data_IF_282140783990
#
_entry.id   IF_282140783990
#
_cell.length_a   1.000
_cell.length_b   1.000
_cell.length_c   1.000
_cell.angle_alpha   90.00
_cell.angle_beta   90.00
_cell.angle_gamma   90.00
#
_symmetry.space_group_name_H-M   'P 1'
#
loop_
_entity.id
_entity.type
_entity.pdbx_description
1 polymer ?
#
# COMPACT_ATOMS: atom_id res chain seq x y z
N UNK A 1 45.21 19.44 44.02
CA UNK A 1 44.53 18.92 45.41
C UNK A 1 43.29 18.01 45.26
N UNK A 2 43.63 17.00 45.29
CA UNK A 2 43.38 15.50 46.05
C UNK A 2 42.32 14.56 45.39
N UNK A 3 42.57 13.04 44.73
CA UNK A 3 43.30 12.31 45.47
C UNK A 3 41.57 11.90 45.57
N UNK A 4 41.44 10.50 45.71
CA UNK A 4 41.95 9.39 45.99
C UNK A 4 41.05 7.95 45.29
N UNK A 5 41.18 7.18 45.06
CA UNK A 5 41.57 6.26 45.45
C UNK A 5 40.75 4.56 45.22
N UNK A 6 40.64 3.73 44.28
CA UNK A 6 40.44 2.72 44.11
C UNK A 6 40.65 1.95 45.17
N UNK A 7 40.14 0.66 45.96
CA UNK A 7 40.37 -1.06 45.47
C UNK A 7 40.25 -2.17 45.22
N UNK A 8 39.93 -2.89 44.37
CA UNK A 8 40.74 -4.48 44.24
C UNK A 8 40.20 -5.35 45.47
N UNK A 9 40.30 -6.43 45.28
CA UNK A 9 40.22 -7.86 45.61
C UNK A 9 39.23 -9.19 45.38
N UNK A 10 39.23 -9.43 44.08
CA UNK A 10 39.98 -11.10 44.33
C UNK A 10 39.46 -11.85 45.09
N UNK A 11 39.28 -13.12 44.41
CA UNK A 11 39.58 -14.48 44.79
C UNK A 11 38.29 -15.54 44.24
N UNK A 12 38.19 -16.59 43.80
CA UNK A 12 39.40 -17.81 43.28
C UNK A 12 38.10 -18.90 43.16
N UNK A 13 38.26 -19.74 42.33
CA UNK A 13 38.67 -20.94 42.11
C UNK A 13 38.19 -22.09 43.17
N UNK A 14 37.34 -22.66 42.13
CA UNK A 14 37.44 -24.40 41.90
C UNK A 14 36.65 -25.27 41.39
N UNK A 15 37.26 -25.78 40.45
CA UNK A 15 37.15 -26.99 39.66
C UNK A 15 36.70 -28.29 40.69
N UNK A 16 35.61 -29.27 39.90
CA UNK A 16 36.39 -30.73 39.75
C UNK A 16 35.22 -31.14 39.03
N UNK A 17 35.62 -32.27 38.50
CA UNK A 17 35.20 -33.35 37.46
C UNK A 17 34.38 -34.18 38.61
N UNK A 18 33.85 -34.65 37.91
CA UNK A 18 33.43 -36.69 37.88
C UNK A 18 32.99 -37.03 36.89
N UNK A 19 33.25 -38.26 36.56
CA UNK A 19 33.14 -39.29 35.30
C UNK A 19 31.97 -40.14 36.01
N UNK A 20 31.11 -40.86 35.41
CA UNK A 20 30.47 -41.75 36.01
C UNK A 20 29.01 -42.63 34.78
N UNK A 21 30.00 -43.30 34.38
CA UNK A 21 29.46 -44.42 33.74
C UNK A 21 28.08 -45.48 34.00
N UNK A 22 27.41 -46.57 33.39
CA UNK A 22 26.76 -47.28 33.67
C UNK A 22 25.44 -47.24 33.64
N UNK A 23 24.53 -47.83 32.64
CA UNK A 23 24.05 -49.81 32.23
C UNK A 23 22.94 -49.75 32.59
N UNK A 24 22.33 -50.54 31.22
CA UNK A 24 21.40 -51.62 31.81
C UNK A 24 19.81 -51.35 32.35
N UNK A 25 19.19 -51.88 30.92
CA UNK A 25 18.39 -52.97 31.12
C UNK A 25 16.50 -52.54 31.56
N UNK A 26 15.87 -52.29 30.08
CA UNK A 26 14.97 -53.17 29.99
C UNK A 26 13.56 -52.81 30.60
N UNK A 27 12.45 -52.49 30.78
CA UNK A 27 11.02 -53.60 30.52
C UNK A 27 10.71 -52.81 29.43
N UNK A 28 10.32 -54.02 28.55
CA UNK A 28 8.66 -53.82 27.69
C UNK A 28 7.52 -53.98 28.46
N UNK A 29 6.58 -52.82 28.66
CA UNK A 29 5.06 -53.43 28.61
C UNK A 29 4.58 -53.11 27.37
N UNK A 30 3.71 -53.92 27.16
CA UNK A 30 2.81 -53.63 26.24
C UNK A 30 1.51 -53.24 26.85
N UNK A 31 1.20 -52.21 26.24
CA UNK A 31 -0.35 -52.18 25.99
C UNK A 31 -1.20 -51.63 24.88
N UNK A 32 -2.30 -51.68 24.36
CA UNK A 32 -2.98 -52.82 22.95
C UNK A 32 -3.19 -51.35 21.69
N UNK A 33 -3.50 -52.01 20.72
CA UNK A 33 -3.48 -50.85 19.52
C UNK A 33 -5.06 -50.33 20.23
N UNK A 34 -4.87 -49.31 19.64
CA UNK A 34 -6.10 -48.04 19.99
C UNK A 34 -6.06 -47.93 17.81
N UNK A 35 -6.11 -48.72 16.90
CA UNK A 35 -6.26 -48.64 15.58
C UNK A 35 -7.73 -48.21 15.03
N UNK A 36 -8.28 -47.01 15.30
CA UNK A 36 -9.59 -46.72 14.61
C UNK A 36 -9.82 -45.07 14.85
N UNK A 37 -8.48 -44.25 15.11
CA UNK A 37 -9.09 -42.98 14.93
C UNK A 37 -8.21 -42.04 13.73
N UNK A 38 -7.64 -42.81 12.92
CA UNK A 38 -6.81 -42.01 11.89
C UNK A 38 -7.29 -42.30 10.57
N UNK A 39 -8.45 -42.80 10.19
CA UNK A 39 -9.52 -42.85 8.86
C UNK A 39 -10.07 -41.93 9.03
N UNK A 40 -10.76 -41.30 9.91
CA UNK A 40 -11.69 -40.17 9.74
C UNK A 40 -11.05 -38.90 9.05
N UNK A 41 -9.50 -38.77 9.76
CA UNK A 41 -9.22 -37.34 9.01
C UNK A 41 -8.65 -37.53 7.73
N UNK A 42 -8.33 -37.91 6.97
CA UNK A 42 -7.50 -38.37 5.90
C UNK A 42 -8.89 -38.16 4.80
N UNK A 43 -9.99 -38.94 5.59
CA UNK A 43 -11.04 -38.97 4.29
C UNK A 43 -11.53 -37.48 4.42
N UNK A 44 -11.79 -36.59 5.68
CA UNK A 44 -12.35 -35.03 5.61
C UNK A 44 -11.32 -34.12 4.86
N UNK A 45 -9.78 -34.53 5.11
CA UNK A 45 -8.96 -33.59 4.35
C UNK A 45 -9.21 -34.01 2.88
N UNK A 46 -9.04 -35.43 1.87
CA UNK A 46 -9.42 -35.10 0.88
C UNK A 46 -10.95 -34.90 0.21
N UNK A 47 -11.71 -34.79 1.25
CA UNK A 47 -12.88 -34.04 0.33
C UNK A 47 -13.02 -32.85 0.87
N UNK A 48 -12.28 -31.72 1.43
CA UNK A 48 -12.01 -30.27 1.77
C UNK A 48 -10.94 -29.69 0.31
N UNK A 49 -10.35 -30.57 -0.02
CA UNK A 49 -9.66 -30.41 -1.23
C UNK A 49 -10.11 -30.63 -2.24
N UNK A 50 -10.68 -31.95 -2.49
CA UNK A 50 -11.63 -31.74 -3.76
C UNK A 50 -12.66 -30.51 -4.04
N UNK A 51 -13.16 -30.16 -2.93
CA UNK A 51 -14.25 -29.22 -2.65
C UNK A 51 -14.02 -27.46 -2.95
N UNK A 52 -12.43 -27.44 -2.52
CA UNK A 52 -11.63 -26.54 -3.09
C UNK A 52 -11.19 -26.05 -4.76
N UNK A 53 -10.88 -27.67 -5.26
CA UNK A 53 -11.09 -27.69 -6.94
C UNK A 53 -11.64 -27.28 -7.06
N UNK A 54 -13.07 -27.82 -7.35
CA UNK A 54 -14.31 -27.52 -7.74
C UNK A 54 -14.90 -26.57 -7.59
N UNK A 55 -14.42 -25.73 -6.60
CA UNK A 55 -14.86 -23.97 -6.23
C UNK A 55 -13.62 -23.60 -7.32
N UNK A 56 -12.64 -23.50 -7.88
CA UNK A 56 -11.86 -23.22 -8.46
C UNK A 56 -11.92 -23.10 -9.68
N UNK A 57 -12.55 -24.49 -10.26
CA UNK A 57 -12.72 -24.77 -11.49
C UNK A 57 -14.51 -23.69 -12.06
N UNK A 58 -15.52 -23.65 -10.92
CA UNK A 58 -16.75 -23.25 -11.25
C UNK A 58 -15.99 -21.57 -11.02
N UNK A 59 -15.12 -21.15 -10.65
CA UNK A 59 -15.12 -19.63 -10.36
C UNK A 59 -14.42 -19.24 -12.22
N UNK A 60 -13.24 -20.09 -12.17
CA UNK A 60 -12.70 -20.06 -13.67
C UNK A 60 -13.77 -20.23 -14.96
N UNK A 61 -14.79 -21.29 -14.49
CA UNK A 61 -15.85 -20.93 -15.78
C UNK A 61 -16.57 -19.67 -15.52
N UNK A 62 -17.10 -19.52 -14.73
CA UNK A 62 -17.97 -18.16 -14.18
C UNK A 62 -16.93 -16.89 -14.99
N UNK A 63 -15.65 -16.82 -14.91
CA UNK A 63 -14.73 -16.08 -15.42
C UNK A 63 -15.06 -15.77 -17.00
N UNK A 64 -15.04 -17.42 -17.26
CA UNK A 64 -14.92 -17.42 -19.27
C UNK A 64 -16.16 -17.59 -19.73
N UNK A 65 -17.43 -17.72 -19.15
CA UNK A 65 -18.66 -17.69 -19.26
C UNK A 65 -18.80 -16.25 -19.74
N UNK A 66 -18.39 -15.05 -18.88
CA UNK A 66 -18.95 -13.95 -19.45
C UNK A 66 -18.18 -13.61 -20.41
N UNK A 67 -17.17 -13.90 -21.58
CA UNK A 67 -16.29 -13.62 -22.97
C UNK A 67 -17.12 -13.76 -23.90
N UNK A 68 -18.32 -15.48 -23.96
CA UNK A 68 -18.42 -15.68 -25.52
C UNK A 68 -19.76 -15.58 -25.78
N UNK A 69 -20.56 -14.35 -25.09
CA UNK A 69 -21.60 -13.56 -25.05
C UNK A 69 -21.60 -12.39 -26.35
N UNK A 70 -20.52 -11.89 -26.49
CA UNK A 70 -20.60 -10.72 -27.33
C UNK A 70 -20.29 -11.01 -28.83
N UNK A 71 -20.91 -11.75 -29.36
CA UNK A 71 -20.58 -12.04 -31.12
C UNK A 71 -22.05 -12.27 -31.48
N UNK A 72 -22.71 -10.91 -32.60
CA UNK A 72 -23.40 -11.41 -33.50
C UNK A 72 -25.01 -10.63 -33.51
N UNK A 73 -24.81 -9.23 -33.76
CA UNK A 73 -25.61 -8.86 -34.73
C UNK A 73 -25.80 -7.41 -34.76
N UNK A 74 -25.81 -6.70 -36.09
CA UNK A 74 -26.03 -6.48 -36.67
C UNK A 74 -27.24 -5.08 -36.07
N UNK A 75 -26.58 -3.28 -36.72
CA UNK A 75 -27.46 -2.18 -37.59
C UNK A 75 -27.17 -0.91 -36.55
N UNK A 76 -26.56 -0.04 -37.21
CA UNK A 76 -25.83 0.70 -36.83
C UNK A 76 -27.06 2.07 -36.09
N UNK A 77 -26.82 2.34 -34.96
CA UNK A 77 -27.10 3.55 -35.01
C UNK A 77 -26.16 4.11 -33.74
N UNK A 78 -25.65 5.40 -33.66
CA UNK A 78 -24.72 6.15 -33.17
C UNK A 78 -24.15 5.96 -31.33
N UNK A 79 -23.77 4.91 -31.11
CA UNK A 79 -23.78 4.68 -29.59
C UNK A 79 -22.25 5.28 -29.73
N UNK A 80 -22.94 6.51 -28.78
CA UNK A 80 -21.87 7.26 -28.09
C UNK A 80 -21.25 7.24 -27.22
N UNK A 81 -19.83 6.13 -27.97
CA UNK A 81 -19.28 4.97 -27.16
C UNK A 81 -18.92 6.46 -25.71
N UNK A 82 -19.47 5.73 -24.78
CA UNK A 82 -18.76 5.84 -23.15
C UNK A 82 -17.74 5.39 -23.01
N UNK A 83 -16.65 6.06 -23.25
CA UNK A 83 -15.55 5.74 -22.86
C UNK A 83 -15.03 5.06 -21.43
N UNK A 84 -15.08 3.82 -21.17
CA UNK A 84 -14.78 3.57 -19.92
C UNK A 84 -13.98 3.97 -19.02
N UNK A 85 -14.46 4.07 -17.64
CA UNK A 85 -13.97 5.07 -16.44
C UNK A 85 -12.39 4.69 -16.96
N UNK A 86 -12.04 3.83 -16.82
CA UNK A 86 -10.16 3.91 -17.17
C UNK A 86 -9.76 4.60 -17.75
N UNK A 87 -10.80 4.51 -19.83
CA UNK A 87 -9.82 5.46 -21.10
C UNK A 87 -9.87 6.88 -20.33
N UNK A 88 -10.83 7.35 -19.69
CA UNK A 88 -10.83 8.75 -19.32
C UNK A 88 -9.82 9.14 -17.98
N UNK A 89 -9.20 8.13 -16.94
CA UNK A 89 -8.28 8.18 -16.07
C UNK A 89 -6.94 7.99 -17.21
N UNK A 90 -7.20 7.60 -17.92
CA UNK A 90 -5.25 7.67 -19.05
C UNK A 90 -5.65 8.63 -20.00
N UNK A 91 -6.56 9.16 -19.97
CA UNK A 91 -6.44 10.92 -21.20
C UNK A 91 -6.16 11.70 -19.71
N UNK A 92 -6.59 11.53 -18.77
CA UNK A 92 -6.30 12.54 -17.66
C UNK A 92 -5.00 12.70 -17.15
N UNK A 93 -4.02 11.51 -17.21
CA UNK A 93 -2.75 11.16 -16.42
C UNK A 93 -1.80 11.51 -17.85
N UNK A 94 -2.33 11.06 -18.87
CA UNK A 94 -1.42 11.26 -20.53
C UNK A 94 0.00 10.61 -20.41
N UNK A 95 0.15 9.15 -19.32
CA UNK A 95 1.53 8.66 -18.87
C UNK A 95 2.43 7.92 -20.23
N UNK A 96 3.59 8.94 -19.90
CA UNK A 96 4.52 8.78 -21.10
C UNK A 96 5.77 7.59 -20.32
N UNK A 97 6.42 6.48 -21.03
CA UNK A 97 7.09 5.57 -20.45
C UNK A 97 8.62 6.30 -20.07
N UNK A 98 8.92 6.14 -19.34
CA UNK A 98 10.38 6.74 -18.54
C UNK A 98 11.26 5.36 -18.26
N UNK A 99 11.37 4.40 -17.71
CA UNK A 99 12.16 3.19 -17.55
C UNK A 99 11.47 1.99 -17.24
N UNK A 100 12.12 1.25 -17.07
CA UNK A 100 11.29 -0.32 -16.74
C UNK A 100 12.69 -0.97 -15.56
N UNK A 101 12.17 -0.74 -14.26
CA UNK A 101 12.96 -1.35 -13.22
C UNK A 101 12.35 -2.92 -12.52
N UNK A 102 13.50 -3.79 -12.97
CA UNK A 102 13.06 -4.94 -13.41
C UNK A 102 12.24 -5.62 -14.76
N UNK A 103 11.21 -5.97 -14.33
CA UNK A 103 9.73 -6.23 -15.12
C UNK A 103 8.99 -5.05 -15.05
N UNK A 104 8.64 -4.01 -13.99
CA UNK A 104 7.70 -3.29 -14.12
C UNK A 104 8.09 -1.65 -14.71
N UNK A 105 7.37 -1.24 -15.98
CA UNK A 105 7.72 -0.33 -16.47
C UNK A 105 6.86 0.76 -15.54
N UNK A 106 7.87 1.99 -15.78
CA UNK A 106 7.68 3.07 -15.15
C UNK A 106 7.31 3.98 -15.92
N UNK A 107 5.86 5.22 -15.62
CA UNK A 107 5.73 6.39 -17.12
C UNK A 107 5.69 6.96 -15.61
N UNK A 108 5.64 8.54 -16.38
CA UNK A 108 5.92 9.78 -15.78
C UNK A 108 4.59 10.52 -16.38
N UNK A 109 3.90 10.51 -15.51
CA UNK A 109 2.32 11.68 -16.21
C UNK A 109 2.77 12.89 -16.74
N UNK A 110 2.40 13.81 -17.89
CA UNK A 110 2.35 14.99 -18.46
C UNK A 110 2.20 16.28 -17.33
N UNK A 111 1.12 15.71 -16.05
CA UNK A 111 0.89 16.65 -15.06
C UNK A 111 2.46 16.84 -14.55
N UNK A 112 2.91 15.61 -13.98
CA UNK A 112 4.34 15.64 -13.57
C UNK A 112 4.97 16.72 -14.03
N UNK A 113 5.42 16.56 -15.12
CA UNK A 113 6.29 17.19 -16.22
C UNK A 113 5.96 18.95 -16.24
N UNK A 114 4.77 19.08 -16.10
CA UNK A 114 4.00 20.56 -16.21
C UNK A 114 4.43 21.03 -15.22
N UNK A 115 3.94 20.40 -13.70
CA UNK A 115 4.01 21.37 -12.58
C UNK A 115 5.61 21.29 -11.98
N UNK A 116 6.31 20.34 -12.45
CA UNK A 116 7.86 20.83 -12.14
C UNK A 116 8.54 21.60 -12.94
N UNK A 117 8.29 21.70 -14.19
CA UNK A 117 8.23 22.91 -14.83
C UNK A 117 8.31 24.27 -14.47
N UNK A 118 7.10 23.97 -14.34
CA UNK A 118 6.28 25.38 -13.80
C UNK A 118 6.80 25.87 -12.51
N UNK A 119 7.40 25.10 -11.06
CA UNK A 119 7.62 25.02 -9.95
C UNK A 119 9.18 25.23 -10.55
N UNK A 120 9.89 25.15 -10.94
CA UNK A 120 11.42 25.13 -11.65
C UNK A 120 11.42 26.84 -11.97
N UNK A 121 10.79 27.26 -13.25
CA UNK A 121 10.75 28.12 -14.02
C UNK A 121 10.22 29.77 -12.47
N UNK A 122 9.60 29.22 -11.98
CA UNK A 122 9.14 29.94 -10.54
C UNK A 122 10.18 30.23 -9.74
N UNK A 123 10.93 29.15 -9.04
CA UNK A 123 11.85 29.55 -7.98
C UNK A 123 13.40 30.05 -9.07
N UNK A 124 13.66 29.60 -10.29
CA UNK A 124 14.54 30.50 -11.02
C UNK A 124 14.11 31.89 -11.17
N UNK A 125 12.92 32.34 -11.54
CA UNK A 125 12.63 33.98 -11.69
C UNK A 125 12.21 34.74 -10.38
N UNK A 126 11.79 34.19 -9.33
CA UNK A 126 11.81 34.75 -8.17
C UNK A 126 12.50 34.62 -6.97
N UNK A 127 13.43 33.58 -7.20
CA UNK A 127 14.22 33.14 -6.34
C UNK A 127 15.81 34.37 -6.38
N UNK A 128 15.92 34.87 -6.91
CA UNK A 128 16.93 36.28 -6.72
C UNK A 128 16.08 37.16 -6.24
N UNK A 129 14.96 37.77 -6.49
CA UNK A 129 14.28 38.74 -5.81
C UNK A 129 14.06 38.59 -4.39
N UNK A 130 13.84 36.67 -3.67
CA UNK A 130 13.95 37.17 -2.52
C UNK A 130 15.07 36.28 -1.36
N UNK A 131 15.77 35.53 -2.41
CA UNK A 131 17.04 35.30 -1.23
C UNK A 131 18.12 35.84 -1.88
N UNK A 132 18.49 36.92 -2.85
CA UNK A 132 19.66 37.40 -3.29
C UNK A 132 20.70 36.52 -4.44
N UNK A 133 21.85 36.98 -4.88
CA UNK A 133 22.02 36.16 -5.53
C UNK A 133 22.18 36.13 -7.30
N UNK A 134 22.87 35.87 -7.79
CA UNK A 134 22.57 36.19 -9.31
C UNK A 134 22.34 35.15 -10.17
N UNK A 135 21.14 35.31 -11.47
CA UNK A 135 20.09 34.54 -12.23
C UNK A 135 20.60 32.59 -12.28
N UNK A 136 22.57 33.19 -12.90
CA UNK A 136 22.64 31.99 -12.79
C UNK A 136 22.61 30.91 -11.78
N UNK A 137 23.13 31.12 -10.13
CA UNK A 137 23.44 30.57 -9.33
C UNK A 137 22.23 29.77 -8.91
N UNK A 138 21.13 30.84 -9.09
CA UNK A 138 19.49 30.55 -9.09
C UNK A 138 19.36 29.38 -9.65
N UNK A 139 19.61 29.50 -11.41
CA UNK A 139 19.17 28.28 -12.26
C UNK A 139 20.03 26.90 -11.97
N UNK A 140 21.44 27.31 -11.26
CA UNK A 140 22.22 25.80 -10.71
C UNK A 140 21.13 25.30 -9.18
N UNK A 141 21.44 26.00 -8.71
CA UNK A 141 21.01 25.81 -7.16
C UNK A 141 19.76 25.30 -7.45
N UNK A 142 18.37 25.43 -8.12
CA UNK A 142 17.51 25.11 -8.23
C UNK A 142 17.27 23.90 -9.02
N UNK A 143 17.72 23.60 -10.31
CA UNK A 143 18.27 22.21 -11.12
C UNK A 143 18.48 21.58 -10.13
N UNK A 144 20.11 21.76 -9.10
CA UNK A 144 20.55 20.80 -8.54
C UNK A 144 19.21 20.39 -7.79
N UNK A 145 18.73 20.96 -6.59
CA UNK A 145 17.46 20.60 -5.71
C UNK A 145 16.33 20.19 -6.33
N UNK A 146 15.40 20.87 -7.57
CA UNK A 146 14.41 20.19 -7.63
C UNK A 146 15.13 18.45 -8.29
N UNK A 147 16.00 18.14 -9.08
CA UNK A 147 16.71 17.02 -9.40
C UNK A 147 16.84 15.84 -8.42
N UNK A 148 17.65 16.95 -6.96
CA UNK A 148 17.48 15.90 -5.93
C UNK A 148 15.92 15.48 -5.37
N UNK A 149 15.42 16.30 -5.13
CA UNK A 149 13.77 16.55 -4.37
C UNK A 149 13.26 15.34 -5.29
N UNK A 150 13.20 15.42 -6.88
CA UNK A 150 12.40 14.39 -7.71
C UNK A 150 13.11 13.20 -7.64
N UNK A 151 14.72 12.59 -7.79
CA UNK A 151 15.11 11.33 -7.46
C UNK A 151 14.80 10.61 -6.02
N UNK A 152 14.72 11.61 -5.05
CA UNK A 152 14.65 10.64 -3.46
C UNK A 152 13.26 11.09 -3.02
N UNK A 153 12.72 11.81 -3.67
CA UNK A 153 11.01 11.87 -2.98
C UNK A 153 10.37 10.86 -4.11
N UNK A 154 10.70 10.81 -5.65
CA UNK A 154 9.59 9.67 -6.39
C UNK A 154 10.68 8.50 -6.13
N UNK A 155 11.73 8.25 -6.18
CA UNK A 155 12.61 7.10 -5.47
C UNK A 155 11.86 6.53 -4.17
N UNK A 156 11.69 7.08 -3.16
CA UNK A 156 10.45 6.43 -1.97
C UNK A 156 9.66 5.83 -2.82
N UNK A 157 8.37 7.21 -3.47
CA UNK A 157 7.39 6.53 -3.66
C UNK A 157 7.39 5.31 -4.76
N UNK A 158 8.30 5.46 -5.88
CA UNK A 158 8.32 4.34 -6.45
C UNK A 158 8.98 2.68 -5.77
N UNK A 159 9.60 2.80 -4.45
CA UNK A 159 9.83 2.22 -3.45
C UNK A 159 8.63 1.14 -2.59
N UNK A 160 7.66 2.43 -2.46
CA UNK A 160 6.36 2.06 -1.80
C UNK A 160 5.63 1.48 -2.67
N UNK A 161 5.44 1.75 -4.04
CA UNK A 161 4.46 1.41 -5.18
C UNK A 161 5.27 0.10 -5.20
N UNK A 162 6.65 -0.47 -5.71
CA UNK A 162 7.10 -1.88 -5.72
C UNK A 162 6.74 -2.64 -4.64
N UNK A 163 6.66 -2.37 -3.38
CA UNK A 163 6.32 -2.98 -2.15
C UNK A 163 5.41 -3.55 -2.53
N UNK A 164 3.99 -2.96 -3.27
CA UNK A 164 2.91 -3.19 -2.94
C UNK A 164 2.62 -4.30 -4.70
N UNK A 165 3.65 -4.02 -5.50
CA UNK A 165 3.78 -5.15 -6.71
C UNK A 165 4.25 -6.28 -6.14
N UNK A 166 5.68 -6.46 -5.02
CA UNK A 166 5.98 -7.63 -4.38
C UNK A 166 5.19 -8.46 -3.91
N UNK A 167 4.05 -7.77 -2.63
CA UNK A 167 3.27 -8.40 -2.42
C UNK A 167 2.21 -9.06 -2.93
N UNK A 168 1.47 -8.38 -4.52
CA UNK A 168 0.17 -8.76 -4.72
C UNK A 168 1.50 -9.78 -5.69
N UNK A 169 2.31 -10.13 -6.25
CA UNK A 169 3.08 -11.22 -7.05
C UNK A 169 3.08 -12.13 -5.94
N UNK A 170 3.38 -12.28 -4.57
CA UNK A 170 3.99 -13.02 -4.02
C UNK A 170 2.74 -14.14 -3.29
N UNK A 171 1.18 -13.37 -3.33
CA UNK A 171 0.17 -13.72 -3.68
C UNK A 171 -0.49 -14.31 -5.24
N UNK A 172 0.34 -14.00 -6.07
CA UNK A 172 -0.14 -14.86 -7.41
C UNK A 172 -1.21 -13.95 -8.24
N UNK A 173 -1.61 -12.43 -7.44
CA UNK A 173 -1.26 -11.64 -8.65
C UNK A 173 -0.28 -10.77 -9.54
N UNK A 174 -0.83 -9.88 -10.52
CA UNK A 174 0.01 -9.52 -11.25
C UNK A 174 -0.18 -8.05 -11.45
N UNK A 175 0.83 -7.53 -11.97
CA UNK A 175 1.07 -6.05 -12.43
C UNK A 175 0.29 -5.47 -13.86
N UNK A 176 -0.43 -4.56 -13.90
CA UNK A 176 -0.88 -4.59 -15.18
C UNK A 176 0.90 -3.87 -16.35
N UNK A 177 0.69 -4.66 -17.66
CA UNK A 177 2.07 -4.48 -18.26
C UNK A 177 2.23 -3.28 -18.98
N UNK A 178 0.95 -3.08 -19.10
CA UNK A 178 0.87 -1.80 -20.19
C UNK A 178 0.53 -0.19 -19.58
N UNK A 179 0.35 -0.49 -18.07
CA UNK A 179 0.26 0.57 -16.89
C UNK A 179 1.33 0.78 -16.36
N UNK A 180 2.04 -0.50 -15.03
CA UNK A 180 2.97 -0.52 -14.22
C UNK A 180 2.56 0.24 -13.22
N UNK A 181 3.39 1.25 -13.43
CA UNK A 181 3.67 2.67 -12.47
C UNK A 181 3.77 3.46 -12.64
N UNK A 182 2.59 4.74 -12.59
CA UNK A 182 2.65 5.68 -13.18
C UNK A 182 2.66 6.81 -11.98
N UNK A 183 4.06 7.75 -12.43
CA UNK A 183 4.15 8.78 -11.32
C UNK A 183 3.22 10.08 -12.02
N UNK A 184 3.10 10.80 -10.96
CA UNK A 184 1.56 11.94 -10.73
C UNK A 184 2.12 13.07 -10.14
N UNK A 185 1.95 14.19 -10.02
CA UNK A 185 2.16 15.47 -8.80
C UNK A 185 2.23 15.23 -8.29
N UNK A 186 1.62 14.20 -7.04
CA UNK A 186 1.45 14.07 -5.68
C UNK A 186 2.24 12.49 -5.02
N UNK A 187 2.65 11.95 -5.90
CA UNK A 187 2.92 10.52 -5.82
C UNK A 187 2.94 9.21 -6.94
N UNK A 188 2.85 8.34 -6.74
CA UNK A 188 2.82 7.42 -7.50
C UNK A 188 1.54 6.32 -7.57
N UNK A 189 1.19 5.81 -8.62
CA UNK A 189 0.38 4.61 -8.66
C UNK A 189 0.60 3.46 -9.57
N UNK A 190 0.35 2.26 -8.83
CA UNK A 190 0.41 1.16 -9.59
C UNK A 190 -0.97 0.51 -9.74
N UNK A 191 -0.94 0.04 -10.80
CA UNK A 191 -1.53 -0.57 -11.39
C UNK A 191 -1.66 -2.26 -11.25
N UNK A 192 -2.56 -2.76 -10.32
CA UNK A 192 -2.59 -4.53 -9.83
C UNK A 192 -3.66 -4.93 -10.34
N UNK A 193 -3.46 -5.78 -10.76
CA UNK A 193 -4.35 -7.08 -11.03
C UNK A 193 -4.58 -7.97 -9.77
N UNK A 194 -5.53 -7.71 -8.95
CA UNK A 194 -5.49 -8.48 -7.82
C UNK A 194 -6.63 -9.42 -7.69
N UNK A 195 -6.91 -9.83 -9.30
CA UNK A 195 -8.00 -11.65 -9.28
C UNK A 195 -7.67 -12.76 -8.61
N UNK A 196 -8.59 -13.38 -8.15
CA UNK A 196 -8.33 -14.17 -7.00
C UNK A 196 -7.81 -14.32 -5.91
N UNK A 197 -7.28 -12.86 -5.32
CA UNK A 197 -7.11 -12.81 -4.12
C UNK A 197 -7.61 -12.61 -2.78
N UNK A 198 -7.73 -13.12 -1.77
CA UNK A 198 -9.06 -13.24 -0.85
C UNK A 198 -8.47 -11.42 -0.22
N UNK A 199 -9.57 -11.23 0.45
CA UNK A 199 -9.36 -9.97 1.32
C UNK A 199 -8.10 -9.80 2.55
N UNK A 200 -8.38 -11.05 3.31
CA UNK A 200 -6.77 -11.10 3.83
C UNK A 200 -5.41 -10.62 2.78
N UNK A 201 -5.25 -11.28 1.72
CA UNK A 201 -4.53 -11.20 0.69
C UNK A 201 -4.04 -9.59 0.76
N UNK A 202 -5.42 -9.27 -0.03
CA UNK A 202 -5.17 -7.84 -0.70
C UNK A 202 -4.85 -6.96 0.52
N UNK A 203 -5.10 -7.35 1.94
CA UNK A 203 -5.01 -6.09 3.24
C UNK A 203 -3.37 -6.09 3.05
N UNK A 204 -2.67 -7.46 3.17
CA UNK A 204 -1.37 -8.05 3.27
C UNK A 204 -0.35 -6.64 1.87
N UNK A 205 -1.26 -7.24 0.92
CA UNK A 205 -0.68 -6.05 -0.38
C UNK A 205 -0.89 -4.36 -0.37
N UNK A 206 -2.31 -4.08 0.37
CA UNK A 206 -2.41 -3.00 0.56
C UNK A 206 -1.42 -1.72 1.71
N UNK A 207 -0.69 -3.00 2.71
CA UNK A 207 0.18 -3.03 4.02
C UNK A 207 1.37 -2.47 3.90
N UNK A 208 1.54 -3.47 2.82
CA UNK A 208 3.34 -3.41 2.07
C UNK A 208 3.51 -1.97 1.88
N UNK A 209 2.90 -1.21 0.93
CA UNK A 209 3.69 0.12 0.65
C UNK A 209 3.63 0.52 2.01
N UNK A 210 2.75 1.30 2.84
CA UNK A 210 2.92 2.57 4.07
C UNK A 210 4.55 1.25 4.97
N UNK A 211 4.34 0.05 4.80
CA UNK A 211 5.44 -0.67 5.78
C UNK A 211 6.58 -0.28 5.64
N UNK A 212 6.71 -0.12 3.57
CA UNK A 212 7.95 0.08 3.33
C UNK A 212 8.96 1.36 3.66
N UNK A 213 8.27 2.18 4.38
CA UNK A 213 8.35 3.19 4.85
C UNK A 213 9.44 3.23 6.01
N UNK A 214 8.78 2.29 7.00
CA UNK A 214 9.54 1.66 8.08
C UNK A 214 11.06 1.53 7.86
N UNK A 215 11.76 0.81 7.14
CA UNK A 215 13.23 0.44 6.90
C UNK A 215 13.30 1.42 6.02
N UNK A 216 13.18 2.49 5.21
CA UNK A 216 14.04 3.42 4.42
C UNK A 216 13.99 4.35 5.65
N UNK A 217 12.96 4.80 6.77
CA UNK A 217 13.06 5.51 7.52
C UNK A 217 14.62 5.13 8.82
N UNK A 218 14.51 4.04 8.58
CA UNK A 218 15.72 3.23 10.10
C UNK A 218 16.68 3.58 8.98
N UNK A 219 17.19 3.30 7.95
CA UNK A 219 18.00 3.64 6.93
C UNK A 219 18.71 4.66 7.20
N UNK A 220 17.83 5.73 6.27
CA UNK A 220 18.51 7.30 6.52
C UNK A 220 18.78 8.02 7.87
N UNK A 221 17.70 7.49 9.20
CA UNK A 221 18.51 7.50 10.21
C UNK A 221 19.67 7.28 10.49
N UNK A 222 19.60 5.97 10.65
CA UNK A 222 21.56 5.50 10.72
C UNK A 222 22.09 5.79 10.23
N UNK A 223 22.47 6.54 8.81
CA UNK A 223 23.09 6.84 8.10
C UNK A 223 23.34 8.54 8.21
N UNK A 224 22.57 8.87 9.22
CA UNK A 224 22.60 10.39 9.77
C UNK A 224 23.42 10.57 10.75
N UNK A 225 23.67 9.09 11.70
CA UNK A 225 24.97 8.76 12.66
C UNK A 225 26.03 9.29 12.32
N UNK A 226 26.22 8.69 11.02
CA UNK A 226 27.75 8.43 10.47
C UNK A 226 28.49 8.89 8.98
N UNK A 227 27.11 10.10 9.46
CA UNK A 227 27.33 11.20 8.21
C UNK A 227 28.17 12.51 8.35
N UNK A 228 29.00 13.38 7.61
CA UNK A 228 29.11 14.76 8.08
C UNK A 228 28.02 15.50 8.17
N UNK A 229 27.93 16.77 8.65
CA UNK A 229 27.00 17.35 9.06
C UNK A 229 26.31 17.70 8.18
N UNK A 230 26.47 18.12 7.03
CA UNK A 230 25.55 18.54 5.60
C UNK A 230 25.05 17.19 4.66
N UNK A 231 25.69 16.40 4.84
CA UNK A 231 24.92 14.93 4.51
C UNK A 231 23.95 14.27 5.11
N UNK A 232 24.37 14.26 6.95
CA UNK A 232 23.33 13.84 7.63
C UNK A 232 22.57 14.68 7.84
N UNK A 233 22.43 16.20 7.37
CA UNK A 233 21.09 16.91 7.36
C UNK A 233 20.09 16.69 6.28
N UNK A 234 20.80 15.95 4.91
CA UNK A 234 20.05 15.74 4.50
C UNK A 234 19.06 13.92 4.67
N UNK A 235 19.99 13.19 5.28
CA UNK A 235 19.19 11.40 6.14
C UNK A 235 18.10 12.21 6.63
N UNK A 236 18.17 12.98 7.76
CA UNK A 236 17.54 13.29 8.84
C UNK A 236 16.04 13.65 8.14
N UNK A 237 16.07 14.80 6.76
CA UNK A 237 14.91 14.84 6.01
C UNK A 237 14.41 14.18 5.99
N UNK A 238 15.44 13.02 4.56
CA UNK A 238 14.80 11.97 4.26
C UNK A 238 13.91 10.88 5.15
N UNK A 239 14.85 10.49 6.78
CA UNK A 239 13.91 9.86 7.75
C UNK A 239 12.98 10.93 8.29
N UNK A 240 12.52 12.05 7.80
CA UNK A 240 11.08 12.25 8.33
C UNK A 240 10.21 12.81 7.28
N UNK A 241 10.73 12.13 6.00
CA UNK A 241 9.83 12.48 4.72
C UNK A 241 8.97 11.08 4.90
N UNK A 242 9.97 9.95 5.16
CA UNK A 242 9.32 8.26 5.38
C UNK A 242 8.87 8.18 6.24
N UNK A 243 8.96 8.93 7.67
CA UNK A 243 8.24 8.97 8.79
C UNK A 243 6.70 9.61 9.06
N UNK A 244 6.58 10.78 7.82
CA UNK A 244 5.50 11.14 7.52
C UNK A 244 4.70 10.78 6.37
N UNK A 245 5.38 10.22 5.52
CA UNK A 245 4.65 9.33 4.55
C UNK A 245 4.03 8.12 5.11
N UNK A 246 4.99 7.10 6.28
CA UNK A 246 4.42 6.01 6.44
C UNK A 246 3.23 6.93 7.49
N UNK A 247 3.27 7.64 8.11
CA UNK A 247 2.00 7.95 9.13
C UNK A 247 0.87 8.65 8.09
N UNK A 248 0.51 9.25 6.69
CA UNK A 248 -0.18 9.57 5.80
C UNK A 248 -0.98 8.59 5.28
N UNK A 249 0.39 7.61 4.74
CA UNK A 249 -0.53 6.03 4.15
C UNK A 249 -1.74 5.17 5.13
N UNK A 250 -1.54 5.69 6.58
CA UNK A 250 -2.38 4.86 7.51
C UNK A 250 -3.50 5.14 7.60
N UNK A 251 -3.40 7.04 7.62
CA UNK A 251 -4.13 7.62 7.68
C UNK A 251 -5.97 6.90 6.80
N UNK A 252 -7.09 6.94 7.56
CA UNK A 252 -8.66 6.18 7.13
C UNK A 252 -8.97 6.91 6.31
N UNK A 253 -8.37 7.62 4.79
CA UNK A 253 -8.31 8.93 4.10
C UNK A 253 -8.03 8.72 2.69
N UNK A 254 -9.31 8.63 2.06
CA UNK A 254 -9.07 8.24 0.33
C UNK A 254 -8.63 9.54 -0.24
N UNK A 255 -7.63 8.88 -1.42
CA UNK A 255 -7.68 8.03 -1.90
C UNK A 255 -6.57 6.74 -1.46
N UNK A 256 -5.59 6.99 0.02
CA UNK A 256 -4.92 6.39 0.58
C UNK A 256 -4.54 5.31 0.96
N UNK A 257 -4.05 4.63 0.81
CA UNK A 257 -3.55 2.93 1.03
C UNK A 257 -4.29 3.02 2.88
N UNK A 258 -4.43 3.86 3.78
CA UNK A 258 -5.23 3.21 4.67
C UNK A 258 -6.61 3.56 4.69
N UNK A 259 -7.41 4.23 3.66
CA UNK A 259 -9.12 3.55 3.44
C UNK A 259 -9.14 2.55 2.87
N UNK A 260 -8.30 1.50 2.24
CA UNK A 260 -8.21 0.71 1.38
C UNK A 260 -8.17 -0.34 2.84
N UNK A 261 -6.79 -0.02 3.70
CA UNK A 261 -6.79 -0.78 5.01
C UNK A 261 -8.14 -0.90 5.52
N UNK A 262 -8.63 0.25 5.82
CA UNK A 262 -9.87 0.31 6.68
C UNK A 262 -10.92 -0.16 6.71
N UNK A 263 -11.40 -0.15 4.93
CA UNK A 263 -12.27 -1.36 4.12
C UNK A 263 -12.14 -2.55 4.20
N UNK A 264 -10.77 -3.04 4.08
CA UNK A 264 -11.00 -4.63 4.04
C UNK A 264 -10.91 -4.97 5.31
N UNK A 265 -10.63 -4.36 6.69
CA UNK A 265 -10.47 -4.67 7.85
C UNK A 265 -11.70 -4.79 8.54
N UNK A 266 -12.76 -4.04 7.63
CA UNK A 266 -13.92 -3.72 7.92
C UNK A 266 -14.85 -5.18 7.73
N UNK A 267 -14.59 -5.30 6.39
CA UNK A 267 -15.31 -6.46 5.63
C UNK A 267 -14.37 -7.66 6.16
N UNK A 268 -13.29 -7.79 6.82
CA UNK A 268 -13.00 -8.99 6.99
C UNK A 268 -13.27 -9.55 8.57
N UNK A 269 -14.68 -8.67 9.36
CA UNK A 269 -14.87 -9.06 10.49
C UNK A 269 -16.38 -9.67 9.77
N UNK A 270 -16.61 -9.85 8.56
CA UNK A 270 -18.32 -10.62 7.86
C UNK A 270 -18.92 -9.80 8.41
N UNK A 271 -19.19 -8.93 9.51
CA UNK A 271 -20.41 -8.35 10.03
C UNK A 271 -20.55 -6.79 9.87
N UNK A 272 -20.14 -6.79 8.59
CA UNK A 272 -19.90 -5.15 7.39
C UNK A 272 -20.27 -5.60 6.15
N UNK A 273 -20.99 -4.72 5.74
CA UNK A 273 -21.68 -4.89 4.38
C UNK A 273 -20.70 -4.01 3.38
N UNK A 274 -20.72 -4.18 2.22
CA UNK A 274 -19.51 -3.47 1.41
C UNK A 274 -19.93 -1.78 1.63
N UNK A 275 -21.60 -1.54 1.17
CA UNK A 275 -21.64 -0.35 1.47
C UNK A 275 -21.84 0.10 3.02
N UNK A 276 -21.41 -0.38 4.06
CA UNK A 276 -20.93 -0.02 5.22
C UNK A 276 -19.72 0.55 5.40
N UNK A 277 -19.09 -0.13 4.75
CA UNK A 277 -17.74 0.05 4.69
C UNK A 277 -17.57 1.14 3.78
N UNK A 278 -18.33 1.07 2.79
CA UNK A 278 -17.99 2.71 1.92
C UNK A 278 -17.84 3.60 1.95
N UNK A 279 -19.12 3.72 3.25
CA UNK A 279 -19.69 4.86 4.10
C UNK A 279 -18.99 5.10 5.16
N UNK A 280 -18.08 4.40 5.94
CA UNK A 280 -17.63 5.05 6.90
C UNK A 280 -16.12 5.63 6.40
N UNK A 281 -15.59 4.86 5.21
CA UNK A 281 -14.45 5.62 4.38
C UNK A 281 -14.87 6.53 3.99
N UNK A 282 -15.80 6.85 3.52
CA UNK A 282 -16.35 8.38 3.30
C UNK A 282 -16.34 9.27 4.49
N UNK A 283 -17.01 8.46 5.69
CA UNK A 283 -16.99 9.72 6.44
C UNK A 283 -15.79 10.11 7.23
N UNK A 284 -14.60 8.98 7.48
CA UNK A 284 -13.26 9.31 7.65
C UNK A 284 -12.42 9.82 6.75
N UNK A 285 -12.55 9.58 5.77
CA UNK A 285 -11.88 10.74 4.68
C UNK A 285 -12.44 12.08 4.97
N UNK A 286 -13.68 12.40 5.03
CA UNK A 286 -13.80 13.60 5.02
C UNK A 286 -13.24 14.15 6.27
N UNK A 287 -14.04 13.41 7.45
CA UNK A 287 -13.07 13.85 8.63
C UNK A 287 -11.65 14.47 8.88
N UNK A 288 -10.93 13.20 8.24
CA UNK A 288 -9.40 13.59 8.24
C UNK A 288 -9.10 14.81 6.84
N UNK A 289 -9.55 14.90 5.86
CA UNK A 289 -9.04 16.06 5.31
C UNK A 289 -9.74 16.88 5.59
N UNK A 290 -10.47 17.88 6.39
CA UNK A 290 -11.43 18.16 6.93
C UNK A 290 -9.75 19.08 8.30
N UNK A 291 -9.45 17.92 8.95
CA UNK A 291 -8.57 18.11 9.92
C UNK A 291 -7.48 18.51 9.12
N UNK A 292 -7.21 18.13 8.23
CA UNK A 292 -5.63 18.44 7.87
C UNK A 292 -5.78 19.39 7.01
N UNK A 293 -6.77 20.28 6.58
CA UNK A 293 -6.72 21.72 5.82
C UNK A 293 -6.59 22.36 7.18
N UNK A 294 -7.46 22.15 7.81
CA UNK A 294 -7.64 22.82 9.34
C UNK A 294 -6.20 23.28 9.97
N UNK A 295 -5.51 22.06 10.07
CA UNK A 295 -3.90 22.18 10.63
C UNK A 295 -3.29 22.55 9.80
N UNK A 296 -3.50 22.22 8.53
CA UNK A 296 -2.59 22.50 7.29
C UNK A 296 -2.59 24.81 7.62
N UNK A 297 -3.30 25.46 7.50
CA UNK A 297 -4.10 26.51 7.43
C UNK A 297 -3.93 27.34 8.40
N UNK A 298 -3.94 27.02 10.25
CA UNK A 298 -3.24 27.24 11.42
C UNK A 298 -1.98 26.85 11.55
N UNK A 299 -1.21 26.38 10.77
CA UNK A 299 0.49 26.46 10.99
C UNK A 299 1.12 25.12 11.84
N UNK A 300 -0.03 24.57 12.75
CA UNK A 300 0.43 23.34 13.41
C UNK A 300 0.95 22.22 12.62
N UNK A 301 1.09 21.88 11.34
CA UNK A 301 1.11 20.88 10.98
C UNK A 301 1.26 21.08 9.29
N UNK A 302 2.84 21.23 8.77
CA UNK A 302 3.19 21.22 7.61
C UNK A 302 4.41 19.96 7.19
N UNK A 303 3.98 19.36 6.35
CA UNK A 303 4.47 17.78 5.97
C UNK A 303 5.52 18.61 4.73
N UNK A 304 5.07 19.66 4.06
CA UNK A 304 5.48 19.97 2.56
C UNK A 304 6.90 20.58 3.07
N UNK A 305 8.08 20.46 2.20
CA UNK A 305 9.08 21.21 1.87
C UNK A 305 9.07 22.45 2.54
N UNK A 306 10.19 22.63 4.13
CA UNK A 306 9.84 23.82 5.03
C UNK A 306 10.57 25.05 4.51
N UNK A 307 10.58 24.73 2.56
CA UNK A 307 11.05 26.29 2.35
C UNK A 307 10.23 27.00 1.33
N UNK A 308 9.44 26.58 0.65
CA UNK A 308 8.44 27.25 -0.22
C UNK A 308 7.23 27.15 -0.66
N UNK A 309 6.97 25.87 0.03
CA UNK A 309 5.24 25.62 -0.18
C UNK A 309 4.47 25.49 1.13
N UNK A 310 4.93 25.67 2.29
CA UNK A 310 4.25 25.77 3.85
C UNK A 310 2.73 26.12 3.72
N UNK A 311 2.10 26.92 2.63
CA UNK A 311 0.89 27.55 2.83
C UNK A 311 -0.14 26.76 1.85
N UNK A 312 1.00 25.50 0.63
CA UNK A 312 -0.05 25.03 -0.07
C UNK A 312 -0.82 23.36 0.24
N UNK A 313 -0.05 23.10 1.88
CA UNK A 313 -0.30 21.73 2.21
C UNK A 313 -2.07 21.74 2.19
N UNK A 314 -2.35 22.11 2.27
CA UNK A 314 -3.95 22.49 2.04
C UNK A 314 -4.68 22.06 1.03
N UNK A 315 -3.96 21.98 -0.03
CA UNK A 315 -4.69 21.67 -1.41
C UNK A 315 -4.29 19.99 -1.57
N UNK A 316 -3.61 19.17 -0.96
CA UNK A 316 -3.67 17.99 -0.88
C UNK A 316 -5.12 17.44 -0.17
N UNK A 317 -5.50 18.27 1.64
CA UNK A 317 -6.68 17.94 1.88
C UNK A 317 -8.02 18.25 0.67
N UNK A 318 -7.55 19.47 0.08
CA UNK A 318 -8.84 19.52 -0.91
C UNK A 318 -8.86 18.58 -2.21
N UNK A 319 -7.62 17.72 -2.32
CA UNK A 319 -7.63 16.67 -3.36
C UNK A 319 -8.67 15.64 -2.63
N UNK A 320 -8.21 15.35 -1.14
CA UNK A 320 -9.10 14.38 -0.60
C UNK A 320 -10.29 14.37 -0.43
N UNK A 321 -10.66 15.93 -0.64
CA UNK A 321 -12.14 16.29 -0.55
C UNK A 321 -12.91 15.39 -1.42
N UNK A 322 -12.38 16.12 -2.74
CA UNK A 322 -12.70 16.14 -4.01
C UNK A 322 -13.02 14.29 -4.49
N UNK A 323 -11.71 13.90 -4.44
CA UNK A 323 -11.90 12.71 -4.64
C UNK A 323 -12.77 11.49 -3.87
N UNK A 324 -12.99 11.83 -2.20
CA UNK A 324 -13.82 11.11 -1.37
C UNK A 324 -15.43 11.81 -1.62
N UNK A 325 -15.46 13.30 -2.68
CA UNK A 325 -16.87 13.22 -3.02
C UNK A 325 -17.45 12.51 -4.50
N UNK A 326 -16.24 11.99 -5.00
CA UNK A 326 -16.67 11.27 -6.28
C UNK A 326 -17.60 9.85 -5.29
N UNK A 327 -16.60 9.34 -4.28
CA UNK A 327 -17.21 8.31 -4.09
C UNK A 327 -18.70 8.13 -2.98
N UNK A 328 -18.56 9.72 -2.48
CA UNK A 328 -20.04 9.86 -1.98
C UNK A 328 -21.10 9.98 -3.02
N UNK A 329 -20.79 10.23 -4.35
CA UNK A 329 -21.79 10.44 -5.20
C UNK A 329 -22.05 9.38 -5.75
N UNK A 330 -21.58 8.51 -6.09
CA UNK A 330 -21.55 6.81 -6.27
C UNK A 330 -22.35 6.46 -5.16
N UNK A 331 -22.04 6.39 -4.29
CA UNK A 331 -23.21 5.78 -2.94
C UNK A 331 -24.43 6.20 -2.85
N UNK A 332 -24.38 7.57 -2.89
CA UNK A 332 -25.70 8.08 -2.87
C UNK A 332 -26.57 7.92 -3.86
N UNK A 333 -26.28 7.53 -5.38
CA UNK A 333 -27.34 6.87 -6.12
C UNK A 333 -27.10 5.52 -6.11
N UNK A 334 -26.61 4.82 -5.27
CA UNK A 334 -26.74 2.95 -5.58
C UNK A 334 -25.67 2.40 -6.15
N UNK A 335 -24.95 3.33 -6.76
CA UNK A 335 -24.14 3.06 -7.73
C UNK A 335 -22.34 2.95 -7.16
N UNK A 336 -22.24 1.84 -6.15
CA UNK A 336 -21.42 1.65 -5.42
C UNK A 336 -20.14 0.77 -6.50
N UNK A 337 -20.43 0.10 -6.75
CA UNK A 337 -20.22 -1.32 -8.09
C UNK A 337 -19.41 -0.61 -9.07
N UNK A 338 -19.60 0.71 -9.46
CA UNK A 338 -19.14 1.47 -10.30
C UNK A 338 -18.25 2.04 -9.94
N UNK A 339 -17.58 1.66 -8.68
CA UNK A 339 -15.92 2.28 -8.41
C UNK A 339 -15.23 1.00 -8.01
N UNK A 340 -13.96 1.25 -8.95
CA UNK A 340 -13.02 0.21 -9.09
C UNK A 340 -12.85 -0.66 -7.73
N UNK A 341 -12.57 -0.07 -6.59
CA UNK A 341 -12.02 -0.70 -5.22
C UNK A 341 -13.52 -1.45 -4.63
N UNK A 342 -14.68 -0.46 -4.99
CA UNK A 342 -15.55 -1.31 -4.22
C UNK A 342 -16.05 -2.69 -4.91
N UNK A 343 -16.36 -2.22 -6.18
CA UNK A 343 -17.12 -3.60 -6.99
C UNK A 343 -16.27 -4.73 -7.03
N UNK A 344 -15.19 -4.97 -6.82
CA UNK A 344 -13.62 -5.87 -6.15
C UNK A 344 -14.44 -6.46 -5.30
N UNK A 345 -14.26 -5.46 -4.01
CA UNK A 345 -15.11 -6.24 -2.50
C UNK A 345 -16.27 -6.60 -2.71
N UNK A 346 -17.13 -6.48 -3.23
CA UNK A 346 -18.50 -6.78 -3.56
C UNK A 346 -18.36 -8.12 -4.13
N UNK A 347 -17.57 -8.31 -4.95
CA UNK A 347 -17.37 -9.73 -5.70
C UNK A 347 -16.81 -10.79 -4.55
N UNK A 348 -15.67 -10.66 -4.29
CA UNK A 348 -15.32 -11.33 -2.73
C UNK A 348 -15.98 -11.11 -1.52
N UNK A 349 -16.75 -10.78 -1.26
CA UNK A 349 -17.26 -10.31 -0.26
C UNK A 349 -18.88 -11.57 -0.30
N UNK A 350 -19.24 -11.42 -1.53
CA UNK A 350 -20.63 -12.48 -2.34
C UNK A 350 -20.58 -13.65 -2.10
N UNK A 351 -18.77 -14.38 -2.65
CA UNK A 351 -17.97 -15.17 -3.01
C UNK A 351 -17.95 -15.85 -1.36
N UNK A 352 -17.75 -15.50 -0.46
CA UNK A 352 -17.50 -15.45 0.95
C UNK A 352 -18.74 -16.23 1.96
N UNK A 353 -19.68 -15.37 1.47
CA UNK A 353 -21.21 -15.42 1.89
C UNK A 353 -21.94 -16.63 1.16
N UNK A 354 -21.73 -16.97 -0.11
CA UNK A 354 -22.28 -18.21 -0.64
C UNK A 354 -21.55 -19.40 -0.51
N UNK A 355 -20.36 -19.58 0.28
CA UNK A 355 -18.89 -20.76 0.76
C UNK A 355 -19.98 -20.88 2.19
N UNK A 356 -20.48 -19.89 2.98
CA UNK A 356 -20.90 -20.02 4.20
C UNK A 356 -21.90 -20.87 4.22
N UNK A 357 -22.80 -20.35 3.06
CA UNK A 357 -24.57 -20.98 3.13
C UNK A 357 -24.18 -22.30 2.71
N UNK A 358 -23.46 -22.58 1.84
CA UNK A 358 -23.07 -24.51 1.94
C UNK A 358 -22.58 -25.02 2.48
N UNK A 359 -21.81 -24.43 3.07
CA UNK A 359 -20.97 -25.17 4.66
C UNK A 359 -21.94 -25.57 5.97
N UNK A 360 -23.19 -24.36 5.74
CA UNK A 360 -24.09 -24.86 6.80
C UNK A 360 -25.16 -25.87 6.50
N UNK A 361 -24.84 -27.20 7.50
CA UNK A 361 -25.31 -28.52 7.19
C UNK A 361 -26.70 -27.80 7.70
N UNK A 362 -27.73 -27.68 6.85
CA UNK A 362 -29.19 -27.76 6.69
C UNK A 362 -29.55 -28.53 8.29
N UNK A 363 -29.70 -28.24 9.83
CA UNK A 363 -30.14 -29.07 10.41
C UNK A 363 -31.95 -29.17 10.45
N UNK A 364 -31.67 -30.36 9.67
CA UNK A 364 -33.18 -30.72 9.46
C UNK A 364 -33.99 -30.54 10.84
N UNK A 365 -34.57 -30.36 11.38
CA UNK A 365 -35.37 -30.07 12.46
C UNK A 365 -36.62 -31.38 11.85
#
# INVERSE_FOLDING_TARGET
>A
MSEGATPTARGGADARDDDGDDDETSTRKLLPNDAATTTSDAKTTTTRERAEDDLERELDAVVDGGRDDAGASGDGDEESQRAAPEDAFDRYLQPKFWMTLGDVKIFVSLWTIYVWGVMWTLLVVLGPFVGGGGFFFWVLFVTIFLSCFFAFGYGTMIAHELSHVYACRRFGGRVDEDKGIILWPFGALAFLHLDGLTLSQELAVTLAGPISHAPMLALWWLLSLVASDDVSFLCRYLAFLNFALLVWHFLPCYPMDGSRVLACALLLTRRVRVETAAWVVVVTSYACSIAYIYLSLTGHFSITLYFALQNLDWVFGVFCLVATSHVLFLLRNGRVRDHPTFSRYEIVYDAYHAFDDVSRPEVFL
#
